data_IF_874569770219
#
_entry.id   IF_874569770219
#
_cell.length_a   1.000
_cell.length_b   1.000
_cell.length_c   1.000
_cell.angle_alpha   90.00
_cell.angle_beta   90.00
_cell.angle_gamma   90.00
#
_symmetry.space_group_name_H-M   'P 1'
#
loop_
_entity.id
_entity.type
_entity.pdbx_description
1 polymer ?
#
# COMPACT_ATOMS: atom_id res chain seq x y z
N UNK A 1 4.72 -1.39 6.93
CA UNK A 1 3.59 -1.41 7.58
C UNK A 1 3.19 -2.68 6.76
N UNK A 2 2.42 -2.24 5.61
CA UNK A 2 2.09 -3.46 4.33
C UNK A 2 3.02 -3.48 3.81
N UNK A 3 4.01 -3.01 3.33
CA UNK A 3 5.31 -3.38 2.78
C UNK A 3 5.49 -4.94 2.78
N UNK A 4 6.10 -5.51 1.77
CA UNK A 4 6.38 -6.80 1.90
C UNK A 4 8.43 -7.37 2.69
N UNK A 5 8.72 -6.05 3.49
CA UNK A 5 9.78 -6.03 3.40
C UNK A 5 10.52 -7.03 4.25
N UNK A 6 9.55 -7.49 5.38
CA UNK A 6 9.95 -8.23 6.66
C UNK A 6 9.78 -9.67 5.92
N UNK A 7 8.66 -9.99 5.40
CA UNK A 7 8.46 -11.50 5.19
C UNK A 7 9.71 -11.50 3.81
N UNK A 8 9.96 -10.74 2.97
CA UNK A 8 11.27 -10.83 2.09
C UNK A 8 12.81 -11.26 2.57
N UNK A 9 13.21 -10.29 4.11
CA UNK A 9 14.27 -10.56 4.62
C UNK A 9 13.95 -11.93 5.59
N UNK A 10 13.10 -12.36 5.74
CA UNK A 10 13.18 -13.45 6.01
C UNK A 10 13.06 -14.56 5.48
N UNK A 11 12.79 -14.58 4.24
CA UNK A 11 13.30 -15.54 3.41
C UNK A 11 14.54 -15.52 2.88
N UNK A 12 15.41 -14.87 3.05
CA UNK A 12 16.60 -14.16 2.70
C UNK A 12 16.78 -13.30 1.45
N UNK A 13 15.39 -12.60 1.20
CA UNK A 13 16.13 -11.42 -0.20
C UNK A 13 17.08 -10.09 0.17
N UNK A 14 17.78 -9.96 -0.22
CA UNK A 14 18.42 -8.64 -0.36
C UNK A 14 17.56 -7.29 -0.48
N UNK A 15 17.30 -6.68 0.50
CA UNK A 15 16.50 -5.09 0.11
C UNK A 15 16.88 -4.16 0.85
N UNK A 16 16.60 -2.76 -0.28
CA UNK A 16 16.89 -1.33 -0.27
C UNK A 16 16.21 -0.80 0.26
N UNK A 17 16.32 -0.24 1.05
CA UNK A 17 14.99 0.67 2.30
C UNK A 17 15.48 2.15 1.44
N UNK A 18 14.61 2.97 1.33
CA UNK A 18 14.67 4.34 1.29
C UNK A 18 13.52 4.80 2.44
N UNK A 19 13.91 5.44 3.04
CA UNK A 19 13.42 5.61 3.93
C UNK A 19 13.83 7.23 5.08
N UNK A 20 13.58 8.50 5.24
CA UNK A 20 13.83 9.18 5.98
C UNK A 20 14.54 9.11 7.17
N UNK A 21 15.97 9.76 7.91
CA UNK A 21 16.59 9.44 8.65
C UNK A 21 15.29 10.16 9.84
N UNK A 22 15.53 9.08 11.15
CA UNK A 22 14.88 9.69 12.58
C UNK A 22 14.79 7.92 12.83
N UNK A 23 14.15 8.18 14.18
CA UNK A 23 13.63 7.52 14.91
C UNK A 23 12.96 5.90 14.67
N UNK A 24 12.01 6.53 13.57
CA UNK A 24 11.72 5.05 13.20
C UNK A 24 12.14 3.73 12.54
N UNK A 25 13.40 4.63 11.40
CA UNK A 25 14.53 4.10 10.57
C UNK A 25 14.89 3.32 11.84
N UNK A 26 15.47 3.94 12.95
CA UNK A 26 16.50 3.58 13.51
C UNK A 26 15.85 2.00 14.63
N UNK A 27 14.90 2.44 15.15
CA UNK A 27 14.29 1.31 15.58
C UNK A 27 13.72 0.15 14.61
N UNK A 28 13.83 0.03 13.31
CA UNK A 28 13.31 -0.62 12.54
C UNK A 28 14.95 -1.51 12.06
N UNK A 29 16.16 -0.48 11.66
CA UNK A 29 17.27 -1.21 11.50
C UNK A 29 17.36 -2.16 12.69
N UNK A 30 17.29 -1.74 13.96
CA UNK A 30 17.34 -2.34 15.52
C UNK A 30 17.03 -4.11 15.64
N UNK A 31 15.72 -3.31 15.07
CA UNK A 31 14.97 -4.51 14.76
C UNK A 31 15.06 -5.90 14.12
N UNK A 32 15.50 -5.51 13.07
CA UNK A 32 16.19 -6.50 11.86
C UNK A 32 17.98 -7.04 12.09
N UNK A 33 18.46 -6.04 12.50
CA UNK A 33 19.93 -6.69 12.81
C UNK A 33 19.53 -7.42 13.99
N UNK A 34 18.90 -7.64 14.69
CA UNK A 34 18.51 -8.49 16.47
C UNK A 34 17.78 -9.93 15.86
N UNK A 35 17.47 -10.15 14.49
CA UNK A 35 16.44 -10.88 14.45
C UNK A 35 16.37 -11.93 12.81
N UNK A 36 17.43 -11.44 12.54
CA UNK A 36 17.40 -12.09 11.07
C UNK A 36 18.63 -12.24 10.40
N UNK A 37 19.24 -13.26 10.51
CA UNK A 37 20.40 -13.86 9.86
C UNK A 37 20.14 -13.97 8.28
N UNK A 38 19.27 -14.58 7.55
CA UNK A 38 18.96 -14.82 6.30
C UNK A 38 18.85 -13.63 5.39
N UNK A 39 18.39 -12.44 5.32
CA UNK A 39 18.23 -11.51 4.43
C UNK A 39 19.50 -10.72 4.75
N UNK A 40 19.26 -9.66 3.73
CA UNK A 40 20.81 -8.36 3.27
C UNK A 40 19.46 -7.21 3.26
N UNK A 41 19.70 -6.03 4.34
CA UNK A 41 19.24 -4.73 4.62
C UNK A 41 20.38 -3.71 3.67
N UNK A 42 20.30 -3.30 2.57
CA UNK A 42 20.60 -2.02 2.46
C UNK A 42 20.24 -0.57 2.80
N UNK A 43 21.25 0.24 3.05
CA UNK A 43 19.96 1.83 3.42
C UNK A 43 21.43 2.85 2.73
N UNK A 44 20.23 3.95 2.49
CA UNK A 44 21.24 4.95 1.63
C UNK A 44 22.14 6.06 3.14
N UNK A 45 23.07 6.23 2.71
CA UNK A 45 24.14 6.72 4.00
C UNK A 45 24.12 8.24 3.35
N UNK A 46 23.95 9.46 4.12
CA UNK A 46 24.58 10.21 3.65
C UNK A 46 26.33 10.65 3.52
N UNK A 47 26.66 11.32 2.70
CA UNK A 47 28.34 11.71 2.64
C UNK A 47 28.47 12.81 3.13
N UNK A 48 29.21 13.03 4.11
CA UNK A 48 29.49 13.96 5.18
C UNK A 48 30.54 14.92 4.18
N UNK A 49 31.05 16.01 3.76
CA UNK A 49 32.18 16.41 3.59
C UNK A 49 32.59 17.24 4.83
N UNK A 50 34.06 16.14 5.39
CA UNK A 50 34.78 16.23 6.28
C UNK A 50 35.27 17.40 5.84
N UNK A 51 35.46 18.94 6.29
CA UNK A 51 36.18 19.83 6.02
C UNK A 51 37.54 19.13 6.77
N UNK A 52 38.74 19.62 6.07
CA UNK A 52 40.37 18.76 6.81
C UNK A 52 40.25 19.78 7.97
N UNK A 53 39.54 19.35 9.32
CA UNK A 53 39.68 19.57 10.51
C UNK A 53 41.70 19.56 10.88
N UNK A 54 41.99 20.40 11.35
CA UNK A 54 43.67 20.36 11.43
C UNK A 54 43.81 19.47 13.12
N UNK A 55 44.69 19.17 13.38
CA UNK A 55 45.14 18.42 14.28
C UNK A 55 44.72 18.50 15.65
N UNK A 56 44.02 16.68 15.93
CA UNK A 56 43.10 16.95 17.21
C UNK A 56 43.49 15.43 17.69
N UNK A 57 44.35 15.51 18.57
CA UNK A 57 45.04 13.96 19.45
C UNK A 57 43.91 13.86 20.00
N UNK A 58 43.00 12.58 19.66
CA UNK A 58 42.03 11.86 20.95
C UNK A 58 42.75 11.38 21.77
N UNK A 59 42.79 11.33 23.02
CA UNK A 59 42.66 10.48 23.90
C UNK A 59 41.30 9.84 24.03
N UNK A 60 41.56 8.18 24.35
CA UNK A 60 40.50 7.16 23.78
C UNK A 60 40.01 7.31 25.08
N UNK A 61 38.54 8.23 25.43
CA UNK A 61 37.88 7.98 26.45
C UNK A 61 36.50 6.82 25.74
N UNK A 62 36.18 5.90 26.75
CA UNK A 62 34.56 5.17 26.23
C UNK A 62 33.96 5.39 26.60
N UNK A 63 33.72 7.11 26.33
CA UNK A 63 32.38 8.07 25.95
C UNK A 63 32.23 8.39 24.69
N UNK A 64 32.70 6.99 23.63
CA UNK A 64 32.69 7.43 22.27
C UNK A 64 32.16 6.70 21.52
N UNK A 65 31.62 5.49 21.34
CA UNK A 65 30.45 4.68 21.34
C UNK A 65 29.33 5.27 21.08
N UNK A 66 28.29 6.32 22.02
CA UNK A 66 27.28 6.62 22.58
C UNK A 66 27.12 7.63 21.24
N UNK A 67 28.25 8.30 20.91
CA UNK A 67 28.10 9.47 20.40
C UNK A 67 28.40 9.16 18.55
N UNK A 68 29.23 8.08 18.63
CA UNK A 68 29.67 7.70 17.08
C UNK A 68 28.08 6.74 16.52
N UNK A 69 27.23 6.13 17.28
CA UNK A 69 26.58 5.29 17.14
C UNK A 69 25.03 6.29 16.86
N UNK A 70 24.85 7.79 17.76
CA UNK A 70 24.20 8.68 17.46
C UNK A 70 24.28 9.33 16.03
N UNK A 71 25.58 9.99 15.84
CA UNK A 71 26.10 10.42 14.52
C UNK A 71 25.87 9.69 13.67
N UNK A 72 26.25 8.66 13.64
CA UNK A 72 25.21 7.52 12.61
C UNK A 72 23.86 6.86 12.20
N UNK A 73 23.45 6.99 13.35
CA UNK A 73 22.10 7.22 13.39
C UNK A 73 21.39 8.56 12.75
N UNK A 74 21.41 9.71 12.39
CA UNK A 74 21.72 10.62 12.09
C UNK A 74 21.89 10.49 10.16
N UNK A 75 22.99 9.82 10.23
CA UNK A 75 23.41 10.16 8.72
C UNK A 75 22.60 8.86 7.85
N UNK A 76 21.89 7.40 8.12
CA UNK A 76 21.41 6.80 7.73
C UNK A 76 20.02 7.11 7.33
N UNK A 77 19.82 7.19 5.91
CA UNK A 77 18.58 7.25 5.44
C UNK A 77 18.67 8.17 4.23
N UNK A 78 17.54 8.56 3.15
CA UNK A 78 17.02 9.95 2.34
C UNK A 78 15.87 9.82 2.55
N UNK A 79 15.64 11.40 2.07
CA UNK A 79 14.59 11.77 1.84
C UNK A 79 13.97 11.82 0.09
N UNK A 80 12.85 10.93 -0.17
CA UNK A 80 12.27 10.99 -0.70
C UNK A 80 11.75 12.46 -2.12
N UNK A 81 11.93 12.93 -1.28
CA UNK A 81 10.70 14.56 -2.21
C UNK A 81 12.17 15.36 -2.49
N UNK A 82 13.51 15.24 -1.62
CA UNK A 82 14.80 16.00 -1.43
C UNK A 82 15.76 15.53 -1.98
N UNK A 83 15.99 14.55 -2.11
CA UNK A 83 17.13 13.19 -2.86
C UNK A 83 16.77 12.29 -3.62
N UNK A 84 15.78 13.08 -4.67
CA UNK A 84 15.06 12.14 -5.81
C UNK A 84 16.31 11.65 -6.78
N UNK A 85 17.44 12.44 -6.76
CA UNK A 85 18.52 12.25 -7.97
C UNK A 85 19.42 11.20 -7.48
N UNK A 86 19.80 11.55 -5.74
CA UNK A 86 20.75 10.75 -5.55
C UNK A 86 20.14 9.48 -5.06
N UNK A 87 19.14 9.19 -5.00
CA UNK A 87 18.11 7.77 -5.08
C UNK A 87 18.11 7.13 -6.42
N UNK A 88 18.23 7.93 -6.81
CA UNK A 88 18.07 7.27 -8.12
C UNK A 88 18.96 6.53 -8.69
N UNK A 89 19.95 7.16 -8.82
CA UNK A 89 21.59 6.43 -8.69
C UNK A 89 22.01 5.25 -8.22
N UNK A 90 22.08 5.70 -6.96
CA UNK A 90 21.92 4.51 -5.63
C UNK A 90 21.63 3.56 -5.73
N UNK A 91 19.72 3.54 -6.62
CA UNK A 91 18.87 2.52 -6.45
C UNK A 91 19.66 1.82 -7.95
N UNK A 92 20.49 2.26 -9.27
CA UNK A 92 21.16 2.12 -10.40
C UNK A 92 22.15 0.88 -9.43
N UNK A 93 23.06 1.63 -8.97
CA UNK A 93 24.32 1.12 -8.53
C UNK A 93 24.38 -0.20 -7.78
N UNK A 94 23.04 -0.25 -7.35
CA UNK A 94 23.11 -1.99 -6.16
C UNK A 94 22.91 -3.10 -6.97
N UNK A 95 23.48 -4.15 -7.12
CA UNK A 95 23.48 -4.95 -7.56
C UNK A 95 23.35 -5.60 -8.88
N UNK A 96 23.98 -4.84 -9.74
CA UNK A 96 24.09 -4.59 -11.49
C UNK A 96 23.04 -5.92 -12.33
N UNK A 97 23.40 -7.00 -12.17
CA UNK A 97 23.42 -7.98 -12.55
C UNK A 97 22.18 -9.33 -11.98
N UNK A 98 21.66 -8.36 -10.67
CA UNK A 98 20.66 -8.64 -9.96
C UNK A 98 19.40 -8.41 -10.60
N UNK A 99 18.10 -9.10 -11.18
CA UNK A 99 16.70 -8.20 -11.01
C UNK A 99 16.32 -7.14 -10.10
N UNK A 100 16.41 -6.05 -10.33
CA UNK A 100 15.66 -5.34 -9.68
C UNK A 100 14.40 -5.47 -9.37
N UNK A 101 13.66 -5.37 -7.93
CA UNK A 101 12.18 -4.94 -7.70
C UNK A 101 12.11 -3.78 -7.53
N UNK A 102 11.18 -2.91 -8.00
CA UNK A 102 11.62 -1.30 -7.13
C UNK A 102 9.71 -1.33 -7.19
N UNK A 103 10.06 -1.35 -5.30
CA UNK A 103 8.49 -1.37 -4.66
C UNK A 103 7.89 0.19 -4.66
N UNK A 104 7.07 0.54 -5.18
CA UNK A 104 6.24 1.94 -4.99
C UNK A 104 5.46 2.33 -3.89
N UNK A 105 5.99 2.23 -2.92
CA UNK A 105 5.27 2.01 -1.02
C UNK A 105 5.22 3.07 -0.66
N UNK A 106 5.82 4.83 -0.92
CA UNK A 106 5.37 5.27 -0.24
C UNK A 106 4.49 6.54 -0.03
N UNK A 107 4.17 6.79 0.86
CA UNK A 107 2.71 7.92 1.07
C UNK A 107 2.85 8.89 2.27
N UNK A 108 2.57 9.60 1.65
CA UNK A 108 1.82 11.52 3.02
C UNK A 108 0.98 11.59 2.62
N UNK A 109 0.78 12.62 3.49
CA UNK A 109 -0.64 13.14 3.67
C UNK A 109 -1.00 14.51 2.55
N UNK A 110 -1.72 14.64 2.23
CA UNK A 110 -2.39 15.93 0.93
C UNK A 110 -0.81 16.03 0.36
N UNK A 111 -0.54 17.55 -0.04
CA UNK A 111 -0.10 17.79 -1.05
C UNK A 111 1.35 17.59 -1.31
N UNK A 112 1.89 16.49 -0.23
CA UNK A 112 2.74 16.04 0.18
C UNK A 112 2.76 14.34 -0.36
N UNK A 113 2.09 13.63 -0.78
CA UNK A 113 1.30 12.34 -1.01
C UNK A 113 1.91 12.56 -2.32
N UNK A 114 1.52 14.12 -3.28
CA UNK A 114 1.27 14.27 -4.73
C UNK A 114 2.96 14.44 -5.32
N UNK A 115 3.56 14.79 -4.42
CA UNK A 115 5.06 15.36 -4.33
C UNK A 115 5.83 14.10 -4.37
N UNK A 116 5.44 13.24 -3.16
CA UNK A 116 5.92 11.90 -3.01
C UNK A 116 5.75 10.65 -4.12
N UNK A 117 4.35 10.83 -4.54
CA UNK A 117 4.18 9.70 -5.87
C UNK A 117 4.67 10.27 -6.77
N UNK A 118 5.29 11.75 -7.20
CA UNK A 118 5.83 12.69 -8.71
C UNK A 118 7.32 12.10 -8.34
N UNK A 119 7.84 12.22 -7.28
CA UNK A 119 9.08 11.54 -7.33
C UNK A 119 9.73 9.80 -7.20
N UNK A 120 8.52 9.21 -6.85
CA UNK A 120 8.67 7.84 -6.86
C UNK A 120 8.44 7.49 -8.69
N UNK A 121 7.81 8.33 -9.16
CA UNK A 121 7.56 8.09 -10.88
C UNK A 121 9.11 8.40 -11.66
N UNK A 122 9.68 9.63 -11.15
CA UNK A 122 10.77 10.22 -11.65
C UNK A 122 11.72 8.98 -11.34
N UNK A 123 11.98 8.46 -10.49
CA UNK A 123 12.76 7.30 -9.83
C UNK A 123 12.55 6.34 -10.63
N UNK A 124 11.34 5.97 -10.64
CA UNK A 124 10.84 4.61 -11.51
C UNK A 124 11.28 4.85 -12.82
N UNK A 125 11.31 6.10 -13.44
CA UNK A 125 11.00 5.78 -15.18
C UNK A 125 13.11 6.20 -15.34
N UNK A 126 13.56 7.28 -14.55
CA UNK A 126 15.17 6.74 -14.38
C UNK A 126 15.69 5.51 -14.53
N UNK A 127 15.13 4.37 -13.34
CA UNK A 127 15.46 3.41 -13.23
C UNK A 127 15.16 2.35 -14.42
N UNK A 128 13.86 2.11 -14.98
CA UNK A 128 13.94 1.00 -15.77
C UNK A 128 14.11 1.68 -16.91
N UNK A 129 14.98 3.24 -17.37
CA UNK A 129 15.48 3.61 -18.37
C UNK A 129 17.00 2.47 -18.21
N UNK A 130 17.88 2.76 -17.26
CA UNK A 130 18.87 2.36 -17.43
C UNK A 130 19.12 1.21 -16.99
N UNK A 131 18.03 0.61 -15.99
CA UNK A 131 17.93 -1.17 -16.22
C UNK A 131 16.51 -2.03 -16.54
N UNK A 132 17.10 -2.93 -17.94
CA UNK A 132 16.09 -3.58 -18.38
C UNK A 132 15.74 -4.48 -17.50
N UNK A 133 16.54 -5.18 -16.85
CA UNK A 133 15.85 -6.31 -16.21
C UNK A 133 15.52 -5.10 -14.40
N UNK A 134 14.48 -4.63 -14.85
CA UNK A 134 13.68 -3.77 -13.51
C UNK A 134 12.63 -4.11 -13.81
N UNK A 135 11.83 -4.74 -12.36
CA UNK A 135 10.12 -4.86 -12.43
C UNK A 135 9.78 -4.21 -11.39
N UNK A 136 8.53 -3.98 -11.38
CA UNK A 136 7.98 -2.85 -10.62
C UNK A 136 6.87 -3.63 -9.89
N UNK A 137 6.74 -2.77 -8.09
CA UNK A 137 5.75 -3.53 -7.33
C UNK A 137 4.97 -2.03 -6.89
N UNK A 138 3.34 -2.14 -6.89
CA UNK A 138 2.32 -1.01 -6.31
C UNK A 138 1.57 -1.60 -5.49
N UNK A 139 0.93 -0.98 -4.53
CA UNK A 139 -0.04 -1.39 -3.76
C UNK A 139 -1.22 -0.24 -4.27
N UNK A 140 -1.92 -1.13 -5.42
CA UNK A 140 -3.33 -0.16 -6.12
C UNK A 140 -3.88 0.12 -4.60
N UNK A 141 -4.97 1.31 -4.96
CA UNK A 141 -5.79 1.67 -4.12
C UNK A 141 -7.08 1.58 -4.59
N UNK A 142 -8.45 0.79 -4.01
CA UNK A 142 -9.72 0.91 -4.50
C UNK A 142 -10.21 1.59 -4.40
N UNK A 143 -9.85 3.04 -3.83
CA UNK A 143 -10.14 4.66 -3.61
C UNK A 143 -9.73 5.64 -4.90
N UNK A 144 -9.89 4.88 -6.10
CA UNK A 144 -9.82 5.39 -7.51
C UNK A 144 -10.75 4.85 -8.58
N UNK A 145 -11.03 5.72 -9.68
CA UNK A 145 -11.88 4.59 -10.52
C UNK A 145 -11.37 3.87 -11.03
N UNK A 146 -12.00 2.54 -11.11
CA UNK A 146 -11.17 1.22 -11.73
C UNK A 146 -12.08 0.63 -12.96
N UNK A 147 -11.75 -0.49 -13.28
CA UNK A 147 -12.31 -1.65 -14.29
C UNK A 147 -12.92 -2.53 -12.83
N UNK A 148 -14.03 -3.26 -12.89
CA UNK A 148 -14.42 -4.34 -12.36
C UNK A 148 -15.45 -5.59 -13.30
N UNK A 149 -14.93 -6.53 -13.40
CA UNK A 149 -15.44 -7.63 -14.24
C UNK A 149 -17.16 -8.07 -13.72
N UNK A 150 -17.81 -7.86 -14.97
CA UNK A 150 -19.65 -8.00 -15.10
C UNK A 150 -20.05 -8.67 -13.73
N UNK A 151 -19.68 -9.50 -13.17
CA UNK A 151 -20.30 -10.50 -12.60
C UNK A 151 -20.27 -9.99 -11.11
N UNK A 152 -19.19 -8.62 -10.68
CA UNK A 152 -18.83 -8.17 -9.58
C UNK A 152 -20.32 -7.03 -9.60
N UNK A 153 -20.39 -6.49 -10.58
CA UNK A 153 -21.26 -5.28 -10.79
C UNK A 153 -23.10 -6.10 -10.55
N UNK A 154 -22.94 -7.14 -11.21
CA UNK A 154 -24.49 -7.76 -11.20
C UNK A 154 -24.75 -8.30 -9.44
N UNK A 155 -23.51 -8.71 -8.95
CA UNK A 155 -23.62 -8.74 -7.85
C UNK A 155 -23.82 -7.91 -6.87
N UNK A 156 -22.74 -6.68 -7.00
CA UNK A 156 -23.40 -5.58 -6.58
C UNK A 156 -24.79 -5.23 -6.67
N UNK A 157 -25.75 -5.43 -7.44
CA UNK A 157 -27.06 -4.65 -7.40
C UNK A 157 -27.93 -6.09 -7.16
N UNK A 158 -27.28 -7.06 -7.34
CA UNK A 158 -28.94 -8.23 -6.45
C UNK A 158 -28.28 -7.75 -4.96
N UNK A 159 -27.29 -7.43 -4.07
CA UNK A 159 -27.18 -7.21 -2.69
C UNK A 159 -27.92 -5.93 -2.57
N UNK A 160 -27.85 -4.83 -3.48
CA UNK A 160 -28.84 -3.77 -3.56
C UNK A 160 -30.07 -4.05 -3.10
N UNK A 161 -30.69 -4.54 -4.21
CA UNK A 161 -32.41 -5.46 -4.11
C UNK A 161 -32.45 -5.56 -2.77
N UNK A 162 -30.89 -6.91 -2.45
CA UNK A 162 -31.49 -7.70 -1.11
C UNK A 162 -31.56 -7.05 -0.08
N UNK A 163 -30.70 -5.65 0.23
CA UNK A 163 -30.50 -4.98 1.28
C UNK A 163 -32.03 -4.30 1.12
N UNK A 164 -32.69 -3.85 0.12
CA UNK A 164 -34.05 -3.47 0.29
C UNK A 164 -35.01 -4.01 0.60
N UNK A 165 -35.09 -5.24 0.38
CA UNK A 165 -36.27 -6.33 0.82
C UNK A 165 -35.82 -7.03 2.30
N UNK A 166 -34.56 -6.82 2.89
CA UNK A 166 -34.27 -7.24 4.26
C UNK A 166 -34.73 -5.74 5.33
N UNK A 167 -35.37 -6.65 6.45
CA UNK A 167 -35.87 -5.45 7.74
C UNK A 167 -34.55 -5.48 8.73
N UNK A 168 -33.38 -5.41 8.24
CA UNK A 168 -32.22 -5.21 9.23
C UNK A 168 -31.89 -3.74 9.98
N UNK A 169 -31.76 -3.94 10.88
CA UNK A 169 -31.84 -2.62 11.89
C UNK A 169 -31.09 -1.08 10.55
N UNK A 170 -29.62 -2.03 10.24
CA UNK A 170 -29.38 -0.94 8.73
C UNK A 170 -30.24 -0.48 7.91
N UNK A 171 -30.99 -1.54 7.33
CA UNK A 171 -31.78 -1.27 6.47
C UNK A 171 -33.25 -0.21 7.03
N UNK A 172 -33.58 -0.57 7.98
CA UNK A 172 -34.36 0.48 8.90
C UNK A 172 -33.69 1.89 9.50
N UNK A 173 -32.66 2.13 9.54
CA UNK A 173 -32.29 3.21 10.07
C UNK A 173 -32.05 4.45 8.95
N UNK A 174 -33.26 5.14 8.41
CA UNK A 174 -33.19 6.33 7.88
C UNK A 174 -33.16 7.89 8.88
N UNK A 175 -31.98 7.67 9.82
CA UNK A 175 -31.77 9.19 10.47
C UNK A 175 -31.12 9.61 9.34
N UNK A 176 -31.38 11.37 9.57
CA UNK A 176 -30.60 12.75 9.05
C UNK A 176 -29.35 11.72 9.05
N UNK A 177 -28.69 11.61 7.95
CA UNK A 177 -27.26 11.53 7.60
C UNK A 177 -26.75 10.08 7.43
N UNK A 178 -27.64 9.21 7.46
CA UNK A 178 -27.63 7.95 6.95
C UNK A 178 -28.15 7.77 5.66
N UNK A 179 -27.83 7.96 4.60
CA UNK A 179 -28.27 8.85 2.99
C UNK A 179 -27.40 7.42 1.72
N UNK A 180 -27.83 5.81 2.22
CA UNK A 180 -27.44 4.78 1.18
C UNK A 180 -27.15 5.43 0.33
N UNK A 181 -26.25 5.12 -1.04
CA UNK A 181 -25.89 5.97 -2.43
C UNK A 181 -25.79 4.80 -2.98
N UNK A 182 -26.44 3.56 -3.80
CA UNK A 182 -25.97 2.72 -4.74
C UNK A 182 -24.58 2.99 -5.30
N UNK A 183 -23.89 2.07 -5.44
CA UNK A 183 -22.32 2.18 -6.38
C UNK A 183 -22.56 2.19 -7.80
N UNK A 184 -22.11 3.75 -8.28
CA UNK A 184 -21.92 4.53 -9.90
C UNK A 184 -20.92 3.27 -10.41
N UNK A 185 -22.07 3.07 -10.95
CA UNK A 185 -21.24 1.42 -12.20
C UNK A 185 -21.64 1.93 -13.48
N UNK A 186 -20.80 1.87 -14.29
CA UNK A 186 -20.61 2.46 -15.49
C UNK A 186 -21.71 0.79 -16.67
N UNK A 187 -22.06 1.33 -17.91
CA UNK A 187 -22.22 0.47 -18.94
C UNK A 187 -20.67 -0.66 -19.29
N UNK A 188 -21.48 -1.33 -20.39
CA UNK A 188 -20.36 -2.30 -20.47
C UNK A 188 -19.43 -1.74 -21.04
N UNK A 189 -18.03 -1.38 -21.27
CA UNK A 189 -16.95 -1.05 -22.01
C UNK A 189 -17.44 -1.83 -23.30
N UNK A 190 -16.55 -0.78 -24.75
CA UNK A 190 -16.84 -1.66 -25.38
C UNK A 190 -15.72 -2.41 -25.90
N UNK A 191 -16.47 -3.98 -26.70
CA UNK A 191 -15.51 -5.08 -26.98
C UNK A 191 -14.71 -5.59 -25.72
N UNK A 192 -15.30 -5.44 -24.73
CA UNK A 192 -14.77 -6.32 -23.29
C UNK A 192 -16.36 -6.65 -22.36
N UNK A 193 -16.00 -7.50 -21.33
CA UNK A 193 -16.60 -7.52 -20.51
C UNK A 193 -16.56 -7.20 -18.81
N UNK A 194 -16.37 -5.73 -19.08
CA UNK A 194 -15.66 -4.74 -17.91
C UNK A 194 -16.49 -3.68 -18.03
N UNK A 195 -16.87 -3.46 -16.58
CA UNK A 195 -17.69 -1.94 -16.39
C UNK A 195 -16.79 -1.24 -15.24
N UNK A 196 -16.92 0.12 -15.19
CA UNK A 196 -15.91 1.07 -14.42
C UNK A 196 -16.77 1.31 -13.29
N UNK A 197 -16.18 1.37 -11.75
CA UNK A 197 -16.36 1.70 -10.97
C UNK A 197 -16.12 2.99 -10.66
N UNK A 198 -17.23 3.80 -10.10
CA UNK A 198 -16.87 4.62 -9.53
C UNK A 198 -16.30 4.46 -7.85
N UNK A 199 -14.58 4.24 -7.50
CA UNK A 199 -14.49 4.26 -6.48
C UNK A 199 -13.72 5.28 -5.55
N UNK A 200 -13.90 6.64 -6.54
CA UNK A 200 -13.42 7.72 -5.72
C UNK A 200 -13.85 7.84 -4.25
N UNK A 201 -13.17 8.70 -3.31
CA UNK A 201 -13.79 8.40 -2.03
C UNK A 201 -13.47 10.04 -1.37
N UNK A 202 -14.36 11.04 -1.12
CA UNK A 202 -14.38 12.47 -0.86
C UNK A 202 -13.91 12.32 0.44
N UNK A 203 -13.49 11.64 1.10
CA UNK A 203 -12.85 11.64 2.16
C UNK A 203 -11.48 11.25 2.29
N UNK A 204 -10.80 10.91 1.28
CA UNK A 204 -9.36 10.60 0.56
C UNK A 204 -9.10 12.03 -0.11
N UNK A 205 -10.36 12.76 -0.62
CA UNK A 205 -9.64 14.00 -1.60
C UNK A 205 -9.43 13.79 -2.71
N UNK A 206 -8.94 15.03 -3.70
CA UNK A 206 -8.21 15.18 -4.45
C UNK A 206 -6.93 14.61 -4.84
N UNK A 207 -5.81 14.93 -3.65
CA UNK A 207 -4.22 14.88 -3.53
C UNK A 207 -4.28 12.98 -3.67
N UNK A 208 -4.74 12.80 -2.85
CA UNK A 208 -5.08 11.42 -2.69
C UNK A 208 -5.31 10.83 -3.91
N UNK A 209 -6.52 10.93 -4.48
CA UNK A 209 -6.94 10.10 -5.98
C UNK A 209 -6.01 10.72 -7.05
N UNK A 210 -4.92 11.81 -7.06
CA UNK A 210 -4.12 12.15 -8.21
C UNK A 210 -2.94 11.21 -7.77
N UNK A 211 -2.30 11.05 -6.60
CA UNK A 211 -1.45 10.09 -6.13
C UNK A 211 -1.74 8.85 -6.86
N UNK A 212 -2.66 8.06 -6.74
CA UNK A 212 -2.82 6.87 -7.02
C UNK A 212 -3.47 6.88 -8.41
N UNK A 213 -4.04 7.62 -9.15
CA UNK A 213 -4.01 7.24 -10.41
C UNK A 213 -2.36 7.72 -10.89
N UNK A 214 -1.80 8.46 -10.50
CA UNK A 214 -0.29 8.11 -11.53
C UNK A 214 0.40 6.88 -10.94
N UNK A 215 0.57 6.73 -9.94
CA UNK A 215 0.84 5.32 -9.55
C UNK A 215 0.34 3.83 -10.81
N UNK A 216 -1.15 4.19 -10.98
CA UNK A 216 -1.27 3.24 -12.14
C UNK A 216 -1.38 3.55 -13.43
N UNK A 217 -1.06 5.22 -13.73
CA UNK A 217 -0.42 5.22 -14.74
C UNK A 217 0.92 4.79 -15.41
N UNK A 218 1.84 4.77 -14.39
CA UNK A 218 3.20 4.59 -14.51
C UNK A 218 2.96 2.54 -14.48
N UNK A 219 1.99 2.56 -13.63
CA UNK A 219 2.13 0.76 -13.61
C UNK A 219 1.57 -0.04 -15.08
N UNK A 220 0.50 0.71 -15.76
CA UNK A 220 0.69 1.01 -17.08
C UNK A 220 1.74 0.66 -18.41
N UNK A 221 2.48 2.39 -18.54
CA UNK A 221 3.29 2.32 -19.01
C UNK A 221 4.59 1.64 -19.00
N UNK A 222 5.14 1.51 -17.90
CA UNK A 222 6.08 0.61 -17.35
C UNK A 222 5.51 -0.90 -17.81
N UNK A 223 4.53 -1.45 -17.71
CA UNK A 223 4.34 -2.64 -18.67
C UNK A 223 4.23 -2.80 -19.99
N UNK A 224 3.48 -1.78 -20.62
CA UNK A 224 3.33 -1.43 -22.03
C UNK A 224 4.80 -1.45 -22.44
N UNK A 225 6.11 -0.90 -21.96
CA UNK A 225 7.03 -0.88 -22.02
C UNK A 225 8.22 -1.94 -22.05
N UNK A 226 7.59 -3.05 -21.59
CA UNK A 226 8.19 -4.33 -21.40
C UNK A 226 8.68 -4.61 -20.01
N UNK A 227 8.01 -4.17 -18.89
CA UNK A 227 8.87 -4.46 -17.62
C UNK A 227 7.72 -5.37 -17.41
N UNK A 228 8.13 -6.09 -16.25
CA UNK A 228 6.99 -6.92 -15.33
C UNK A 228 6.51 -5.79 -14.13
N UNK A 229 5.03 -5.70 -13.97
CA UNK A 229 4.39 -5.03 -13.31
C UNK A 229 3.34 -5.96 -12.46
N UNK A 230 3.77 -6.10 -11.19
CA UNK A 230 3.02 -6.51 -10.10
C UNK A 230 1.58 -4.94 -9.17
N UNK A 231 0.68 -5.12 -9.86
CA UNK A 231 0.40 -3.95 -9.58
C UNK A 231 -2.00 -4.03 -9.10
N UNK A 232 -1.33 -5.29 -7.68
CA UNK A 232 -2.88 -5.76 -7.31
C UNK A 232 -3.21 -4.59 -6.61
N UNK A 233 -4.33 -4.43 -6.02
CA UNK A 233 -5.29 -3.53 -5.02
C UNK A 233 -5.12 -4.28 -4.13
N UNK A 234 -4.93 -3.40 -2.76
CA UNK A 234 -5.06 -3.67 -1.36
C UNK A 234 -6.19 -3.73 -0.71
N UNK A 235 -6.19 -4.58 0.43
CA UNK A 235 -7.87 -4.42 0.82
C UNK A 235 -7.57 -3.22 2.29
N UNK A 236 -8.32 -2.99 2.07
CA UNK A 236 -8.39 -1.70 3.77
C UNK A 236 -8.25 -2.58 4.92
N UNK A 237 -6.88 -2.08 5.74
CA UNK A 237 -6.67 -2.51 6.59
C UNK A 237 -6.07 -1.64 8.02
N UNK A 238 -6.36 -2.90 8.87
CA UNK A 238 -6.26 -2.07 10.26
C UNK A 238 -4.99 -1.84 11.12
N UNK A 239 -4.53 -0.26 10.32
CA UNK A 239 -2.93 -0.50 9.78
C UNK A 239 -2.92 0.47 11.56
N UNK A 240 -1.64 0.34 12.31
CA UNK A 240 -1.22 1.20 13.59
C UNK A 240 -1.70 2.74 13.33
N UNK A 241 -1.26 2.86 12.42
CA UNK A 241 -1.59 4.74 11.86
C UNK A 241 -2.74 5.18 11.84
N UNK A 242 -3.99 3.91 11.42
CA UNK A 242 -5.44 4.42 11.28
C UNK A 242 -6.00 3.90 12.41
N UNK A 243 -5.53 2.95 13.28
CA UNK A 243 -6.08 2.43 14.77
C UNK A 243 -5.97 3.46 15.69
N UNK A 244 -4.63 4.47 15.87
CA UNK A 244 -4.54 5.58 16.59
C UNK A 244 -5.62 6.39 16.66
N UNK A 245 -6.43 6.48 15.32
CA UNK A 245 -7.86 7.34 15.64
C UNK A 245 -9.18 7.02 15.95
N UNK A 246 -9.82 7.11 17.02
CA UNK A 246 -10.72 5.91 17.31
C UNK A 246 -11.62 6.16 16.50
N UNK A 247 -12.01 7.11 15.74
CA UNK A 247 -13.23 7.23 15.03
C UNK A 247 -12.91 6.53 13.36
N UNK A 248 -11.66 6.75 12.81
CA UNK A 248 -11.15 5.33 11.87
C UNK A 248 -11.47 3.91 11.93
N UNK A 249 -10.80 3.94 13.43
CA UNK A 249 -11.09 2.57 13.92
C UNK A 249 -12.26 1.93 13.75
N UNK A 250 -13.29 2.91 14.51
CA UNK A 250 -14.80 2.42 14.58
C UNK A 250 -15.59 2.63 13.16
N UNK A 251 -14.96 3.01 12.58
CA UNK A 251 -15.35 3.08 10.73
C UNK A 251 -14.76 1.68 9.94
N UNK A 252 -13.49 1.36 10.35
CA UNK A 252 -12.99 0.22 9.59
C UNK A 252 -13.79 -1.11 10.55
N UNK A 253 -14.15 -0.96 11.89
CA UNK A 253 -14.63 -2.42 12.17
C UNK A 253 -16.20 -2.38 12.03
N UNK A 254 -17.04 -1.21 11.61
CA UNK A 254 -18.12 -0.86 11.18
C UNK A 254 -18.69 -1.76 9.98
N UNK A 255 -17.39 -1.29 8.86
CA UNK A 255 -17.55 -1.74 7.71
C UNK A 255 -18.35 -2.64 7.41
N UNK A 256 -17.75 -3.96 8.23
CA UNK A 256 -18.12 -5.34 8.50
C UNK A 256 -19.66 -5.64 8.37
N UNK A 257 -20.18 -4.82 8.98
CA UNK A 257 -21.70 -4.46 9.01
C UNK A 257 -21.82 -4.20 7.42
N UNK A 258 -21.93 -4.22 6.45
CA UNK A 258 -21.95 -4.19 5.08
C UNK A 258 -21.58 -5.07 4.26
N UNK A 259 -22.22 -6.79 4.44
CA UNK A 259 -21.40 -7.32 3.16
C UNK A 259 -21.40 -6.83 2.09
N UNK A 260 -20.26 -7.34 0.87
CA UNK A 260 -19.33 -8.22 1.22
C UNK A 260 -18.25 -7.98 1.48
N UNK A 261 -18.49 -6.49 2.59
CA UNK A 261 -16.92 -5.56 2.85
C UNK A 261 -16.35 -6.23 3.90
N UNK A 262 -14.81 -6.45 4.18
CA UNK A 262 -14.18 -6.97 4.96
C UNK A 262 -13.12 -5.73 4.97
N UNK A 263 -12.58 -5.59 6.13
CA UNK A 263 -11.47 -5.43 6.47
C UNK A 263 -10.47 -5.97 7.14
N UNK A 264 -8.87 -5.71 6.50
CA UNK A 264 -7.68 -7.18 7.09
C UNK A 264 -6.85 -6.21 8.39
N UNK A 265 -6.45 -7.20 8.84
CA UNK A 265 -5.10 -7.53 9.72
C UNK A 265 -3.88 -7.34 8.55
N UNK A 266 -3.23 -6.12 8.96
CA UNK A 266 -1.81 -5.79 8.77
C UNK A 266 -0.85 -6.70 8.22
N UNK A 267 -0.93 -7.52 9.35
CA UNK A 267 -0.15 -8.91 9.20
C UNK A 267 -0.46 -9.68 7.53
N UNK A 268 -1.66 -10.20 7.44
CA UNK A 268 -2.12 -10.78 6.92
C UNK A 268 -2.36 -10.03 5.34
N UNK A 269 -2.56 -8.88 5.31
CA UNK A 269 -2.51 -7.81 4.04
C UNK A 269 -0.77 -7.64 3.14
N UNK A 270 0.32 -7.59 4.49
CA UNK A 270 1.55 -7.58 4.08
C UNK A 270 1.86 -8.80 3.65
N UNK A 271 1.57 -10.36 3.95
CA UNK A 271 2.03 -11.44 3.34
C UNK A 271 1.03 -11.62 2.05
N UNK A 272 -0.19 -11.80 2.10
CA UNK A 272 -0.71 -11.87 1.37
C UNK A 272 -0.04 -10.98 -0.18
N UNK A 273 -0.01 -9.81 0.16
CA UNK A 273 0.59 -9.03 -1.51
C UNK A 273 2.04 -8.93 -1.63
N UNK A 274 2.77 -9.61 -0.74
CA UNK A 274 3.89 -10.07 -0.82
C UNK A 274 4.14 -11.63 -1.82
N UNK A 275 2.60 -12.47 -1.02
CA UNK A 275 3.05 -13.56 -1.69
C UNK A 275 2.48 -12.95 -3.19
N UNK A 276 1.28 -12.25 -3.73
CA UNK A 276 1.15 -11.93 -5.33
C UNK A 276 2.21 -11.52 -5.74
N UNK A 277 2.71 -10.39 -5.53
CA UNK A 277 3.81 -9.83 -5.94
C UNK A 277 4.53 -11.29 -5.95
N UNK A 278 5.23 -11.98 -5.22
CA UNK A 278 5.85 -13.13 -5.95
C UNK A 278 5.37 -14.21 -6.83
N UNK A 279 3.97 -14.17 -6.78
CA UNK A 279 3.32 -15.18 -7.89
C UNK A 279 3.50 -13.93 -9.45
N UNK A 280 3.43 -12.69 -9.43
CA UNK A 280 3.35 -12.35 -10.80
C UNK A 280 5.09 -11.92 -11.18
N UNK A 281 5.66 -11.96 -10.37
CA UNK A 281 7.00 -11.88 -10.63
C UNK A 281 7.29 -13.18 -11.28
N UNK A 282 6.75 -14.35 -10.97
CA UNK A 282 7.62 -15.63 -11.43
C UNK A 282 6.96 -16.55 -12.17
N UNK A 283 5.79 -15.77 -12.10
CA UNK A 283 4.69 -17.17 -13.45
C UNK A 283 4.26 -16.35 -14.72
N UNK A 284 5.12 -16.95 -16.07
CA UNK A 284 4.69 -16.28 -17.25
C UNK A 284 3.04 -15.88 -17.49
N UNK A 285 2.18 -16.72 -16.74
CA UNK A 285 0.77 -16.94 -17.08
C UNK A 285 -0.19 -15.39 -16.22
N UNK A 286 0.73 -14.54 -15.20
CA UNK A 286 0.06 -13.68 -14.48
C UNK A 286 0.09 -12.28 -15.24
N UNK A 287 -1.07 -11.77 -15.71
CA UNK A 287 -1.32 -10.19 -16.38
C UNK A 287 -0.28 -9.42 -16.23
N UNK A 288 0.76 -9.35 -14.64
CA UNK A 288 1.87 -8.69 -14.49
C UNK A 288 3.28 -8.78 -15.48
N UNK A 289 2.74 -9.55 -16.45
CA UNK A 289 4.21 -10.09 -17.61
C UNK A 289 3.63 -9.21 -18.49
N UNK A 290 4.61 -8.80 -19.23
CA UNK A 290 4.34 -8.02 -20.48
C UNK A 290 3.96 -8.62 -21.67
N UNK A 291 4.44 -10.39 -21.67
CA UNK A 291 4.34 -11.05 -22.91
C UNK A 291 2.81 -11.63 -22.27
N UNK A 292 2.09 -11.51 -21.49
CA UNK A 292 0.89 -12.20 -21.29
C UNK A 292 -0.24 -10.87 -22.39
N UNK A 293 -1.54 -11.62 -23.12
CA UNK A 293 -1.84 -10.94 -23.73
C UNK A 293 -3.22 -10.48 -22.81
N UNK A 294 -3.75 -9.02 -22.86
CA UNK A 294 -4.67 -8.22 -21.71
C UNK A 294 -5.94 -7.51 -22.45
N UNK A 295 -6.66 -8.13 -22.37
CA UNK A 295 -8.03 -7.70 -23.32
C UNK A 295 -8.05 -5.92 -23.44
N UNK A 296 -7.52 -5.24 -22.50
CA UNK A 296 -7.67 -3.74 -21.65
C UNK A 296 -6.23 -3.56 -20.51
N UNK A 297 -5.47 -2.66 -21.00
CA UNK A 297 -4.46 -2.39 -19.89
C UNK A 297 -4.84 -2.35 -18.23
N UNK A 298 -6.07 -1.76 -18.47
CA UNK A 298 -6.80 -2.06 -16.47
C UNK A 298 -6.80 -2.93 -15.97
N UNK A 299 -7.10 -4.31 -17.26
CA UNK A 299 -7.17 -5.79 -16.69
C UNK A 299 -5.48 -6.17 -15.80
N UNK A 300 -4.81 -5.23 -15.78
CA UNK A 300 -3.30 -5.13 -15.13
C UNK A 300 -4.03 -5.07 -13.31
N UNK A 301 -4.71 -4.48 -12.95
CA UNK A 301 -5.34 -3.78 -11.69
C UNK A 301 -6.07 -5.04 -11.79
N UNK A 302 -6.60 -6.24 -12.15
CA UNK A 302 -8.49 -6.83 -12.13
C UNK A 302 -7.95 -8.63 -11.26
N UNK A 303 -7.05 -9.02 -12.28
CA UNK A 303 -6.94 -10.79 -11.79
C UNK A 303 -6.73 -11.36 -10.84
N UNK A 304 -5.87 -10.41 -9.79
CA UNK A 304 -5.65 -10.68 -8.54
C UNK A 304 -6.01 -9.97 -7.67
N UNK A 305 -7.27 -9.10 -7.76
CA UNK A 305 -7.59 -7.88 -6.91
C UNK A 305 -8.05 -8.57 -5.55
N UNK A 306 -7.34 -7.63 -4.59
CA UNK A 306 -7.74 -8.11 -3.24
C UNK A 306 -8.58 -7.18 -2.53
N UNK A 307 -10.09 -6.58 -3.24
CA UNK A 307 -10.45 -5.87 -2.97
C UNK A 307 -11.83 -5.91 -2.03
N UNK A 308 -11.39 -6.54 -0.83
CA UNK A 308 -11.96 -6.60 0.34
C UNK A 308 -13.52 -6.86 0.16
N UNK A 309 -13.96 -7.40 -0.74
CA UNK A 309 -15.39 -6.89 -1.16
C UNK A 309 -16.19 -6.10 -1.53
N UNK A 310 -15.31 -4.76 -2.09
CA UNK A 310 -15.54 -3.38 -2.22
C UNK A 310 -16.56 -3.46 -3.67
N UNK A 311 -15.93 -4.14 -4.55
CA UNK A 311 -16.83 -4.35 -6.03
C UNK A 311 -18.30 -4.76 -6.23
N UNK A 312 -17.89 -5.22 -4.94
CA UNK A 312 -19.60 -6.26 -4.77
C UNK A 312 -20.30 -5.64 -3.48
N UNK A 313 -20.06 -4.56 -3.17
CA UNK A 313 -20.71 -3.93 -2.07
C UNK A 313 -21.87 -3.13 -2.62
N UNK A 314 -22.90 -3.05 -2.17
CA UNK A 314 -23.96 -2.68 -2.91
C UNK A 314 -23.83 -0.78 -2.45
N UNK A 315 -23.38 -0.29 -2.16
CA UNK A 315 -23.75 0.95 -1.40
C UNK A 315 -22.07 1.72 -2.12
N UNK A 316 -22.10 2.36 -2.52
CA UNK A 316 -20.76 3.64 -2.21
C UNK A 316 -20.12 3.81 -0.80
N UNK A 317 -18.68 3.47 -1.06
CA UNK A 317 -18.16 3.78 0.09
C UNK A 317 -18.31 5.04 1.01
N UNK A 318 -18.51 6.11 0.74
CA UNK A 318 -18.91 7.40 1.13
C UNK A 318 -20.14 7.63 1.98
N UNK A 319 -21.34 6.86 0.95
CA UNK A 319 -22.17 6.76 1.62
C UNK A 319 -22.92 6.13 3.07
N UNK A 320 -21.52 4.62 3.16
CA UNK A 320 -21.92 4.15 4.26
C UNK A 320 -20.77 4.59 5.46
N UNK A 321 -19.84 5.63 5.31
CA UNK A 321 -18.97 5.71 6.55
C UNK A 321 -19.70 6.18 7.64
N UNK A 322 -20.67 6.99 7.62
CA UNK A 322 -21.30 7.50 9.05
C UNK A 322 -22.06 6.09 9.91
N UNK A 323 -22.67 5.50 8.67
CA UNK A 323 -22.89 3.98 9.61
C UNK A 323 -21.72 3.14 9.81
N UNK A 324 -20.83 3.11 9.40
CA UNK A 324 -19.90 2.25 9.45
C UNK A 324 -18.81 2.59 10.54
N UNK A 325 -18.99 4.05 10.94
CA UNK A 325 -18.47 4.79 12.40
C UNK A 325 -19.49 4.09 13.43
N UNK A 326 -20.53 4.52 13.33
CA UNK A 326 -21.72 4.14 14.62
C UNK A 326 -22.05 2.85 14.84
N UNK A 327 -21.81 2.06 13.87
CA UNK A 327 -21.70 0.14 14.12
C UNK A 327 -20.61 0.08 14.95
N UNK A 328 -19.55 0.01 13.62
CA UNK A 328 -18.42 -0.16 15.00
C UNK A 328 -17.96 0.19 16.48
N UNK A 329 -18.52 1.78 16.37
CA UNK A 329 -18.49 2.39 18.51
C UNK A 329 -19.25 1.70 18.72
N UNK A 330 -20.83 0.96 18.54
CA UNK A 330 -21.47 -0.11 19.20
C UNK A 330 -21.15 -1.23 19.36
N UNK A 331 -20.37 -1.90 18.26
CA UNK A 331 -19.43 -2.92 18.32
C UNK A 331 -17.96 -2.93 19.51
N UNK A 332 -17.43 -2.09 19.42
CA UNK A 332 -16.37 -1.80 20.30
C UNK A 332 -16.66 -1.12 21.20
N UNK A 333 -18.37 -0.75 22.13
CA UNK A 333 -18.70 -0.61 22.88
C UNK A 333 -19.31 -2.10 23.97
N UNK A 334 -20.04 -2.80 23.20
CA UNK A 334 -20.69 -3.68 23.66
C UNK A 334 -20.00 -5.15 23.62
N UNK A 335 -19.59 -5.34 22.24
CA UNK A 335 -18.31 -6.38 23.14
C UNK A 335 -16.62 -6.53 23.47
N UNK A 336 -16.64 -5.05 24.30
CA UNK A 336 -15.59 -4.27 24.43
C UNK A 336 -14.71 -5.34 25.34
N UNK A 337 -14.25 -6.59 25.03
CA UNK A 337 -12.99 -7.44 25.73
C UNK A 337 -12.77 -8.86 24.98
N UNK A 338 -14.28 -9.14 24.35
CA UNK A 338 -13.87 -10.56 24.22
C UNK A 338 -13.12 -10.82 23.30
N UNK A 339 -13.27 -10.27 22.31
CA UNK A 339 -12.34 -10.11 20.99
C UNK A 339 -10.88 -9.56 20.41
N UNK A 340 -10.65 -9.20 21.91
CA UNK A 340 -9.33 -8.47 21.72
C UNK A 340 -8.67 -10.01 22.71
N UNK A 341 -8.84 -10.60 23.76
CA UNK A 341 -8.09 -11.19 24.66
C UNK A 341 -7.80 -12.61 23.85
N UNK A 342 -8.70 -13.23 22.68
CA UNK A 342 -8.15 -14.51 22.33
C UNK A 342 -7.57 -13.83 21.22
N UNK A 343 -6.94 -12.60 20.91
CA UNK A 343 -6.20 -12.34 20.03
C UNK A 343 -4.46 -12.55 20.51
N UNK A 344 -4.72 -12.49 22.05
CA UNK A 344 -3.16 -12.25 22.77
C UNK A 344 -2.52 -13.57 23.26
N UNK A 345 -3.55 -14.93 23.47
CA UNK A 345 -3.24 -15.80 23.36
C UNK A 345 -2.84 -17.02 22.40
N UNK A 346 -3.01 -16.48 21.20
CA UNK A 346 -2.01 -17.52 19.73
C UNK A 346 -1.14 -16.40 19.66
N UNK A 347 0.09 -15.90 20.14
CA UNK A 347 1.67 -16.17 19.42
C UNK A 347 2.21 -17.07 20.06
#
# INVERSE_FOLDING_TARGET
>A
ELGPMESLLDLGASIAGVARPGIKLQKLIQRFTSKSDAGTLHLPLKKISVAPSANVKHEVDAATDDKEIASFSLKVGADLITDVREIAQWIVSLEPEKQLVLCNLAYLDGADNVRASVSMDIITEYVCEKRKNTALSFLISPATSHIIPEDAADNSKERLVNFSKCKSPLALMKFPGFNYQPNKISGLLPRTNLRVINGLSDLQGPNYALSKCMQQWRAIIARAEGHIVSANHAPASRTANMINHRSIANALEGMQSFPPLLTFEPRTTSTLMASLMLYDLNFDCSSANPATDISHPMCLFNENSVHGGLWRCPFSLDSIQVSSYFTGMFNNGFFGSRFSLERHNMQ
#
